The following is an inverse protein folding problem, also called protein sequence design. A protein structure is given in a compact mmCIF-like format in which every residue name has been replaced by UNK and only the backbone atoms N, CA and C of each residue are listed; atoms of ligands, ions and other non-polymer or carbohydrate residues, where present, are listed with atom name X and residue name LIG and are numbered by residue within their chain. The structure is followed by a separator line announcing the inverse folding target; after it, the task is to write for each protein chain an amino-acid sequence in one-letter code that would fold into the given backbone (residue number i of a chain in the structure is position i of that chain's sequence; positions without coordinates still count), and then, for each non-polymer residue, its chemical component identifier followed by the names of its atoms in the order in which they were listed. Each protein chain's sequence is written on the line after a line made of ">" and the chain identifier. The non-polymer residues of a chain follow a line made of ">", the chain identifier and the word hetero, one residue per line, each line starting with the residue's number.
data_IF_729521828860
#
_entry.id   IF_729521828860
#
_cell.length_a   1.000
_cell.length_b   1.000
_cell.length_c   1.000
_cell.angle_alpha   90.00
_cell.angle_beta   90.00
_cell.angle_gamma   90.00
#
_symmetry.space_group_name_H-M   'P 1'
#
loop_
_entity.id
_entity.type
_entity.pdbx_description
1 polymer ?
#
# COMPACT_ATOMS: atom_id res chain seq x y z
N UNK A 1 -13.18 -7.18 -10.09
CA UNK A 1 -13.55 -7.95 -10.41
C UNK A 1 -13.18 -9.29 -10.38
N UNK A 2 -14.31 -10.43 -9.40
CA UNK A 2 -14.25 -11.60 -9.50
C UNK A 2 -13.02 -12.49 -10.09
N UNK A 3 -13.73 -12.50 -11.49
CA UNK A 3 -13.01 -12.93 -13.11
C UNK A 3 -11.62 -12.44 -12.83
N UNK A 4 -11.02 -11.57 -12.60
CA UNK A 4 -9.38 -11.65 -13.12
C UNK A 4 -8.88 -11.74 -11.61
N UNK A 5 -9.18 -12.11 -10.37
CA UNK A 5 -8.94 -12.79 -8.87
C UNK A 5 -8.62 -13.83 -9.65
N UNK A 6 -9.52 -14.59 -9.90
CA UNK A 6 -10.05 -15.98 -10.72
C UNK A 6 -8.91 -16.34 -11.46
N UNK A 7 -8.43 -15.44 -12.59
CA UNK A 7 -7.56 -15.77 -13.69
C UNK A 7 -6.27 -15.63 -12.73
N UNK A 8 -5.66 -15.05 -12.11
CA UNK A 8 -4.55 -14.81 -11.71
C UNK A 8 -3.88 -16.08 -10.40
N UNK A 9 -5.00 -16.50 -9.89
CA UNK A 9 -5.19 -17.66 -8.63
C UNK A 9 -4.58 -19.23 -9.76
N UNK A 10 -5.32 -19.00 -10.38
CA UNK A 10 -5.51 -20.63 -12.13
C UNK A 10 -3.42 -19.95 -12.35
N UNK A 11 -3.51 -18.62 -12.95
CA UNK A 11 -2.34 -18.68 -13.34
C UNK A 11 -0.81 -19.44 -12.15
N UNK A 12 -1.29 -19.06 -11.21
CA UNK A 12 -0.29 -19.23 -9.69
C UNK A 12 0.04 -20.12 -9.43
N UNK A 13 -1.50 -21.29 -9.67
CA UNK A 13 -1.39 -23.02 -9.63
C UNK A 13 -0.69 -23.57 -10.54
N UNK A 14 -0.76 -23.27 -11.85
CA UNK A 14 -0.02 -23.17 -12.83
C UNK A 14 1.61 -23.07 -12.61
N UNK A 15 1.89 -22.14 -11.91
CA UNK A 15 3.14 -22.09 -11.82
C UNK A 15 3.91 -22.80 -10.93
N UNK A 16 3.12 -23.51 -9.94
CA UNK A 16 3.07 -23.89 -8.94
C UNK A 16 3.42 -25.40 -9.20
N UNK A 17 2.70 -25.96 -10.54
CA UNK A 17 2.85 -27.34 -10.74
C UNK A 17 1.41 -28.03 -10.13
N UNK A 18 0.75 -26.88 -9.69
CA UNK A 18 -0.93 -27.84 -9.49
C UNK A 18 -1.81 -27.79 -10.63
N UNK A 19 -2.46 -28.70 -10.24
CA UNK A 19 -3.70 -28.68 -11.05
C UNK A 19 -4.63 -27.41 -11.36
N UNK A 20 -4.71 -26.87 -12.22
CA UNK A 20 -5.47 -25.82 -13.12
C UNK A 20 -6.42 -25.60 -14.33
N UNK A 21 -7.22 -24.56 -14.31
CA UNK A 21 -8.06 -24.86 -15.23
C UNK A 21 -7.23 -23.46 -16.85
N UNK A 22 -5.92 -23.33 -16.68
CA UNK A 22 -5.44 -22.89 -18.00
C UNK A 22 -4.27 -23.28 -19.03
N UNK A 23 -5.45 -23.08 -19.90
CA UNK A 23 -4.20 -24.06 -20.99
C UNK A 23 -3.59 -23.04 -21.73
N UNK A 24 -2.85 -23.46 -22.82
CA UNK A 24 -1.33 -22.11 -23.06
C UNK A 24 -2.48 -20.90 -23.89
N UNK A 25 -3.53 -22.04 -25.05
CA UNK A 25 -4.26 -21.55 -26.00
C UNK A 25 -5.07 -20.13 -25.20
N UNK A 26 -5.18 -19.96 -23.67
CA UNK A 26 -5.61 -19.41 -22.99
C UNK A 26 -4.78 -18.28 -22.31
N UNK A 27 -3.74 -18.78 -22.05
CA UNK A 27 -2.57 -17.35 -21.69
C UNK A 27 -1.82 -16.57 -22.59
N UNK A 28 -2.16 -17.44 -23.90
CA UNK A 28 -1.35 -16.18 -24.50
C UNK A 28 -2.64 -15.11 -25.30
N UNK A 29 -3.84 -15.83 -25.24
CA UNK A 29 -4.66 -14.71 -25.64
C UNK A 29 -5.15 -14.08 -24.48
N UNK A 30 -4.87 -14.07 -23.38
CA UNK A 30 -4.86 -13.00 -21.82
C UNK A 30 -3.52 -12.37 -22.69
N UNK A 31 -2.06 -12.80 -22.49
CA UNK A 31 -0.58 -11.87 -22.96
C UNK A 31 -0.73 -11.16 -23.79
N UNK A 32 -1.19 -11.56 -25.27
CA UNK A 32 -1.56 -10.58 -26.36
C UNK A 32 -2.22 -9.43 -25.70
N UNK A 33 -3.48 -9.52 -25.01
CA UNK A 33 -3.89 -7.95 -24.49
C UNK A 33 -3.45 -7.40 -23.76
N UNK A 34 -2.32 -7.69 -23.49
CA UNK A 34 -1.33 -6.96 -22.16
C UNK A 34 -2.13 -7.21 -20.90
N UNK A 35 -2.72 -8.33 -20.62
CA UNK A 35 -3.43 -8.43 -19.27
C UNK A 35 -1.74 -9.28 -18.18
N UNK A 36 -2.12 -8.32 -17.23
CA UNK A 36 -1.06 -8.69 -16.08
C UNK A 36 -0.80 -9.52 -15.19
N UNK A 37 -0.91 -11.05 -15.40
CA UNK A 37 -1.15 -12.35 -14.16
C UNK A 37 -0.35 -11.54 -12.90
N UNK A 38 0.72 -11.17 -13.02
CA UNK A 38 1.46 -10.90 -11.59
C UNK A 38 1.56 -9.67 -11.35
N UNK A 39 0.89 -8.63 -10.73
CA UNK A 39 0.60 -7.38 -10.72
C UNK A 39 1.84 -7.00 -9.80
N UNK A 40 2.29 -7.83 -8.79
CA UNK A 40 3.33 -7.31 -7.48
C UNK A 40 5.04 -6.85 -8.24
N UNK A 41 5.05 -8.00 -9.65
CA UNK A 41 6.51 -7.83 -10.47
C UNK A 41 6.13 -7.26 -11.47
N UNK A 42 4.88 -6.14 -11.95
CA UNK A 42 4.50 -6.28 -13.47
C UNK A 42 5.26 -3.90 -12.13
N UNK A 43 6.32 -3.11 -13.47
CA UNK A 43 6.67 -2.28 -13.04
C UNK A 43 5.85 -1.00 -13.31
N UNK A 44 4.64 -1.16 -14.35
CA UNK A 44 4.00 0.11 -14.10
C UNK A 44 3.12 -0.16 -12.88
N UNK A 45 2.43 -1.29 -12.57
CA UNK A 45 1.78 -1.40 -11.41
C UNK A 45 2.54 -1.01 -10.27
N UNK A 46 3.59 -1.17 -10.10
CA UNK A 46 4.23 -0.74 -8.74
C UNK A 46 4.87 0.32 -9.04
N UNK A 47 4.78 1.36 -9.87
CA UNK A 47 4.80 3.13 -9.79
C UNK A 47 3.79 3.18 -10.05
N UNK A 48 2.80 2.88 -10.57
CA UNK A 48 1.44 3.25 -9.94
C UNK A 48 0.98 3.48 -8.40
N UNK A 49 1.40 2.17 -8.13
CA UNK A 49 0.52 1.86 -6.68
C UNK A 49 1.69 2.91 -6.01
N UNK A 50 2.88 3.07 -6.41
CA UNK A 50 3.89 3.96 -5.10
C UNK A 50 3.37 5.07 -5.65
N UNK A 51 3.13 5.59 -6.85
CA UNK A 51 2.41 7.07 -6.39
C UNK A 51 1.23 7.80 -5.63
N UNK A 52 0.24 6.68 -6.08
CA UNK A 52 -0.86 7.03 -5.01
C UNK A 52 -0.58 6.39 -3.81
N UNK A 53 0.42 5.81 -3.23
CA UNK A 53 0.74 5.43 -1.57
C UNK A 53 1.27 6.93 -1.30
N UNK A 54 2.39 7.11 -2.21
CA UNK A 54 3.08 8.35 -2.27
C UNK A 54 1.99 9.80 -1.84
N UNK A 55 0.69 10.05 -2.85
CA UNK A 55 -0.04 11.20 -2.82
C UNK A 55 -1.03 10.73 -1.51
N UNK A 56 -1.06 9.72 -1.04
CA UNK A 56 -1.91 9.34 0.62
C UNK A 56 -1.23 9.61 1.57
N UNK A 57 -0.21 9.12 1.57
CA UNK A 57 1.37 9.86 2.71
C UNK A 57 0.86 11.27 2.68
N UNK A 58 1.30 11.67 1.70
CA UNK A 58 1.50 13.30 1.75
C UNK A 58 0.07 14.34 1.87
N UNK A 59 -0.82 13.97 1.52
CA UNK A 59 -2.60 14.40 2.31
C UNK A 59 -2.30 13.98 3.84
N UNK A 60 -2.39 12.95 4.26
CA UNK A 60 -2.06 12.50 5.56
C UNK A 60 -1.11 13.35 6.30
N UNK A 61 -0.14 13.69 5.89
CA UNK A 61 1.02 14.75 6.57
C UNK A 61 0.19 16.14 6.87
N UNK A 62 0.02 16.91 5.40
CA UNK A 62 -0.35 18.06 5.47
C UNK A 62 -1.76 18.51 6.39
N UNK A 63 -2.76 17.71 6.83
CA UNK A 63 -3.69 17.15 7.65
C UNK A 63 -2.85 17.08 9.07
N UNK A 64 -1.84 16.21 8.82
CA UNK A 64 -1.27 16.40 10.46
C UNK A 64 -0.71 17.60 10.71
N UNK A 65 -0.19 18.51 9.98
CA UNK A 65 0.46 19.77 10.20
C UNK A 65 -0.92 20.68 10.55
N UNK A 66 -1.95 20.74 9.87
CA UNK A 66 -3.08 21.59 10.11
C UNK A 66 -3.56 21.14 11.64
N UNK A 67 -3.36 19.91 12.01
CA UNK A 67 -3.91 19.74 13.43
C UNK A 67 -3.03 20.68 14.40
N UNK A 68 -1.48 20.27 13.80
CA UNK A 68 -0.57 20.60 15.04
C UNK A 68 -0.78 22.00 15.13
N UNK A 69 -1.10 23.00 13.82
CA UNK A 69 -1.03 24.15 14.34
C UNK A 69 -2.11 25.02 14.82
N UNK A 70 -3.13 23.52 14.93
CA UNK A 70 -4.60 24.00 15.61
C UNK A 70 -4.62 23.83 16.79
N UNK A 71 -3.71 22.73 17.26
CA UNK A 71 -4.16 22.06 18.98
C UNK A 71 -2.41 22.22 19.52
N UNK A 72 -1.28 22.66 18.92
CA UNK A 72 0.05 23.07 19.57
C UNK A 72 0.75 21.81 19.77
N UNK A 73 0.03 20.64 19.24
CA UNK A 73 0.96 19.12 19.56
C UNK A 73 0.69 18.51 18.26
N UNK A 74 1.00 16.96 17.86
CA UNK A 74 0.77 15.74 17.19
C UNK A 74 -0.24 14.38 17.41
N UNK A 75 -0.73 14.92 19.01
CA UNK A 75 -1.05 13.68 20.02
C UNK A 75 -2.41 13.66 19.37
N UNK A 76 -2.76 12.91 18.21
CA UNK A 76 -4.29 13.07 17.47
C UNK A 76 -4.54 11.84 18.44
N UNK A 77 -5.68 11.77 18.98
CA UNK A 77 -6.78 10.72 19.76
C UNK A 77 -6.83 9.75 18.84
N UNK A 78 -7.15 8.10 18.98
CA UNK A 78 -7.43 7.35 18.39
C UNK A 78 -8.77 7.12 17.79
N UNK A 79 -9.92 7.57 18.92
CA UNK A 79 -11.31 8.21 18.43
C UNK A 79 -11.16 9.29 17.90
N UNK A 80 -10.99 9.90 17.48
CA UNK A 80 -10.71 11.95 16.84
C UNK A 80 -11.79 12.23 16.21
N UNK A 81 -13.00 12.05 16.42
CA UNK A 81 -14.18 11.91 15.45
C UNK A 81 -14.71 13.19 15.15
N UNK A 82 -13.81 14.16 14.60
CA UNK A 82 -13.84 15.23 13.73
C UNK A 82 -13.29 15.04 13.01
N UNK A 83 -11.64 14.01 12.81
CA UNK A 83 -11.29 13.20 11.61
C UNK A 83 -10.98 12.02 11.76
N UNK A 84 -11.98 10.69 11.58
CA UNK A 84 -11.04 9.88 11.87
C UNK A 84 -10.28 9.00 10.82
N UNK A 85 -10.09 9.83 10.16
CA UNK A 85 -9.47 9.86 8.21
C UNK A 85 -7.93 9.77 9.12
N UNK A 86 -7.44 10.98 9.79
CA UNK A 86 -6.41 11.23 10.32
C UNK A 86 -5.65 10.57 11.26
N UNK A 87 -6.39 9.69 12.43
CA UNK A 87 -6.84 9.45 13.83
C UNK A 87 -6.40 7.77 12.93
N UNK A 88 -6.47 7.52 12.18
CA UNK A 88 -6.51 6.04 11.19
C UNK A 88 -5.48 6.29 10.62
N UNK A 89 -4.80 7.10 9.90
CA UNK A 89 -3.75 7.48 9.33
C UNK A 89 -2.38 7.47 10.53
N UNK A 90 -2.13 8.70 11.73
CA UNK A 90 -1.32 8.36 12.55
C UNK A 90 -1.28 6.92 13.31
N UNK A 91 -2.62 6.25 13.34
CA UNK A 91 -2.07 5.02 14.06
C UNK A 91 -1.23 4.20 13.14
N UNK A 92 -1.76 4.29 11.48
CA UNK A 92 -0.80 3.71 10.86
C UNK A 92 0.45 3.86 11.05
N UNK A 93 1.11 5.01 11.13
CA UNK A 93 2.38 5.80 10.98
C UNK A 93 3.14 5.36 12.42
N UNK A 94 2.26 5.39 13.55
CA UNK A 94 3.11 4.41 14.47
C UNK A 94 3.52 3.16 14.42
N UNK A 95 2.40 2.57 13.90
CA UNK A 95 2.37 0.74 13.55
C UNK A 95 3.47 0.21 12.83
N UNK A 96 3.64 1.54 11.64
CA UNK A 96 4.82 1.06 10.51
C UNK A 96 6.40 1.81 11.06
N UNK A 97 6.40 2.70 11.96
CA UNK A 97 7.38 3.06 13.12
C UNK A 97 7.94 1.91 13.53
N UNK A 98 6.92 1.81 14.48
CA UNK A 98 7.23 0.32 15.33
C UNK A 98 7.83 -1.08 14.38
N UNK A 99 7.03 -1.50 13.44
CA UNK A 99 7.55 -2.33 12.55
C UNK A 99 8.76 -1.93 12.54
N UNK A 100 9.54 -0.74 11.45
CA UNK A 100 10.49 -0.54 11.47
C UNK A 100 11.80 -0.79 12.20
N UNK A 101 11.69 0.01 13.47
CA UNK A 101 12.61 0.45 14.49
C UNK A 101 12.97 -0.17 15.40
N UNK A 102 11.59 -1.02 16.14
CA UNK A 102 11.54 -1.82 17.15
C UNK A 102 11.50 -3.58 16.52
N UNK A 103 11.09 -3.87 15.56
CA UNK A 103 11.10 -5.52 15.26
C UNK A 103 11.91 -5.68 13.87
N UNK A 104 12.57 -4.21 13.48
CA UNK A 104 13.52 -4.57 12.32
C UNK A 104 12.74 -5.04 10.73
N UNK A 105 11.21 -5.31 10.89
CA UNK A 105 10.53 -5.87 10.19
C UNK A 105 10.76 -4.62 8.41
N UNK A 106 10.55 -5.61 7.65
CA UNK A 106 9.66 -4.72 6.12
C UNK A 106 8.57 -3.40 6.84
N UNK A 107 8.89 -2.47 6.36
CA UNK A 107 8.06 -1.32 6.81
C UNK A 107 7.54 -0.39 5.24
N UNK A 108 6.69 0.02 5.04
CA UNK A 108 6.44 1.12 4.40
C UNK A 108 6.53 2.48 4.38
N UNK A 109 7.42 2.62 5.72
CA UNK A 109 7.73 4.27 5.89
C UNK A 109 9.23 3.78 5.41
N UNK A 110 9.85 4.82 4.48
CA UNK A 110 11.23 4.94 4.21
C UNK A 110 11.83 6.14 5.05
N UNK A 111 13.37 5.90 5.34
CA UNK A 111 13.93 7.25 5.99
C UNK A 111 13.64 8.34 5.84
N UNK A 112 13.64 8.79 4.43
CA UNK A 112 12.69 10.04 4.03
C UNK A 112 11.42 10.77 4.96
N UNK A 113 10.26 9.25 5.06
CA UNK A 113 9.11 9.66 5.63
C UNK A 113 9.25 9.87 7.07
N UNK A 114 10.13 8.74 7.65
CA UNK A 114 10.60 9.02 9.22
C UNK A 114 11.01 10.31 9.64
N UNK A 115 12.02 11.02 9.08
CA UNK A 115 12.66 12.15 9.19
C UNK A 115 11.67 13.09 8.95
N UNK A 116 10.31 13.54 7.92
CA UNK A 116 9.46 14.19 8.08
C UNK A 116 8.78 14.31 9.14
N UNK A 117 8.39 13.04 9.80
CA UNK A 117 7.47 12.77 11.06
C UNK A 117 8.18 12.96 12.04
N UNK A 118 9.24 12.96 12.09
CA UNK A 118 10.71 13.61 13.10
C UNK A 118 10.63 15.36 13.73
N UNK A 119 10.98 15.85 12.19
CA UNK A 119 10.88 17.41 11.81
C UNK A 119 9.11 18.05 12.22
N UNK A 120 8.32 17.28 12.51
CA UNK A 120 6.81 18.26 12.56
C UNK A 120 6.94 17.69 14.06
#
# INVERSE_FOLDING_TARGET
>A
AYWVARQRKQKRLKTQGKLNLLTESRIKKLEDIGFIFNTKQNEIYKATCEKRYQQLWDAGFETLLKFKKEHGHCCVPRRYTANQTLAAWTQRQRAQYNRYYLLGKKSCLNASKVQRLKDV
#
